data_IF_519831911592
#
_entry.id   IF_519831911592
#
_cell.length_a   1.000
_cell.length_b   1.000
_cell.length_c   1.000
_cell.angle_alpha   90.00
_cell.angle_beta   90.00
_cell.angle_gamma   90.00
#
_symmetry.space_group_name_H-M   'P 1'
#
loop_
_entity.id
_entity.type
_entity.pdbx_description
1 polymer ?
#
# COMPACT_ATOMS: atom_id res chain seq x y z
N UNK A 1 16.01 -10.04 2.05
CA UNK A 1 15.11 -9.98 0.65
C UNK A 1 14.45 -10.46 2.21
N UNK A 2 14.60 -11.94 1.89
CA UNK A 2 14.00 -12.75 2.82
C UNK A 2 13.60 -12.13 4.40
N UNK A 3 12.77 -12.19 4.88
CA UNK A 3 12.09 -11.83 6.08
C UNK A 3 11.48 -10.17 6.29
N UNK A 4 11.19 -9.64 5.00
CA UNK A 4 10.12 -8.22 4.61
C UNK A 4 9.20 -8.61 4.74
N UNK A 5 7.95 -8.32 5.97
CA UNK A 5 6.96 -8.17 6.42
C UNK A 5 6.00 -7.73 5.03
N UNK A 6 5.22 -8.97 4.86
CA UNK A 6 4.52 -8.53 3.67
C UNK A 6 2.83 -8.54 4.41
N UNK A 7 1.86 -7.65 3.89
CA UNK A 7 0.75 -7.30 4.35
C UNK A 7 -0.49 -8.04 3.44
N UNK A 8 -1.72 -8.54 3.89
CA UNK A 8 -2.84 -8.92 3.50
C UNK A 8 -3.74 -8.15 3.63
N UNK A 9 -4.37 -7.48 3.09
CA UNK A 9 -5.64 -6.92 3.03
C UNK A 9 -7.02 -7.69 2.08
N UNK A 10 -8.41 -7.25 2.52
CA UNK A 10 -9.69 -7.44 1.94
C UNK A 10 -9.96 -6.56 1.48
N UNK A 11 -10.48 -6.21 -0.13
CA UNK A 11 -11.17 -5.30 -0.25
C UNK A 11 -12.52 -5.64 -1.01
N UNK A 12 -13.79 -5.70 -0.05
CA UNK A 12 -14.87 -6.40 -0.77
C UNK A 12 -14.49 -7.99 -0.73
N UNK A 13 -14.43 -8.83 -1.83
CA UNK A 13 -14.36 -9.82 -2.27
C UNK A 13 -12.96 -10.08 -2.54
N UNK A 14 -11.75 -9.24 -2.99
CA UNK A 14 -10.67 -9.22 -3.59
C UNK A 14 -9.10 -9.28 -2.48
N UNK A 15 -8.84 -10.34 -2.60
CA UNK A 15 -7.65 -10.33 -1.32
C UNK A 15 -6.34 -10.06 -1.95
N UNK A 16 -6.21 -8.89 -1.56
CA UNK A 16 -4.51 -8.29 -2.10
C UNK A 16 -3.38 -8.63 -1.15
N UNK A 17 -2.24 -8.93 -1.56
CA UNK A 17 -0.74 -9.31 -0.99
C UNK A 17 -0.28 -8.06 -2.08
N UNK A 18 -0.08 -7.05 -0.55
CA UNK A 18 0.79 -5.51 -0.52
C UNK A 18 -0.49 -4.77 -1.64
N UNK A 19 0.01 -4.57 -3.02
CA UNK A 19 -1.00 -3.94 -3.60
C UNK A 19 -1.34 -5.07 -5.32
N UNK A 20 -0.71 -6.41 -4.86
CA UNK A 20 -1.45 -7.23 -6.08
C UNK A 20 -2.42 -8.14 -5.42
N UNK A 21 -3.00 -7.95 -7.00
CA UNK A 21 -4.66 -9.15 -6.67
C UNK A 21 -4.22 -10.56 -6.09
N UNK A 22 -5.19 -11.07 -5.64
CA UNK A 22 -5.18 -12.69 -6.09
C UNK A 22 -6.24 -13.14 -6.53
N UNK A 23 -5.29 -13.66 -8.05
CA UNK A 23 -6.51 -13.98 -8.89
C UNK A 23 -6.45 -15.61 -8.73
N UNK A 24 -5.88 -16.58 -8.14
CA UNK A 24 -6.28 -17.65 -8.08
C UNK A 24 -5.65 -18.10 -6.24
N UNK A 25 -6.90 -18.99 -5.98
CA UNK A 25 -6.74 -19.16 -4.41
C UNK A 25 -6.78 -20.98 -4.42
N UNK A 26 -5.90 -21.08 -3.36
CA UNK A 26 -5.85 -22.44 -2.77
C UNK A 26 -5.56 -23.70 -3.73
N UNK A 27 -4.68 -23.46 -4.54
CA UNK A 27 -3.94 -24.52 -5.35
C UNK A 27 -3.17 -25.56 -3.95
N UNK A 28 -3.29 -26.75 -3.76
CA UNK A 28 -2.95 -27.92 -2.77
C UNK A 28 -1.98 -28.30 -3.58
N UNK A 29 -0.67 -27.98 -2.51
CA UNK A 29 0.85 -28.99 -3.14
C UNK A 29 0.70 -29.96 -2.00
N UNK A 30 1.97 -30.63 -2.56
CA UNK A 30 2.33 -31.62 -1.23
C UNK A 30 2.72 -30.76 0.40
N UNK A 31 3.43 -29.49 -0.02
CA UNK A 31 3.91 -28.53 1.34
C UNK A 31 3.10 -27.22 1.43
N UNK A 32 2.34 -27.50 1.13
CA UNK A 32 0.91 -26.11 1.15
C UNK A 32 0.16 -25.68 0.45
N UNK A 33 -0.10 -24.16 -0.14
CA UNK A 33 -0.90 -23.87 -0.42
C UNK A 33 -0.17 -22.72 -1.46
N UNK A 34 -0.53 -22.94 -2.78
CA UNK A 34 0.09 -21.70 -4.04
C UNK A 34 -1.51 -20.89 -4.27
N UNK A 35 -1.28 -19.35 -4.23
CA UNK A 35 -1.94 -18.51 -4.24
C UNK A 35 -1.03 -17.71 -5.80
N UNK A 36 -2.22 -17.42 -6.88
CA UNK A 36 -1.67 -16.32 -8.25
C UNK A 36 -1.97 -15.33 -7.90
N UNK A 37 -0.84 -14.89 -8.13
CA UNK A 37 -0.93 -12.91 -8.07
C UNK A 37 -0.99 -12.27 -9.02
N UNK A 38 -1.69 -10.87 -9.32
CA UNK A 38 -1.41 -10.32 -11.18
C UNK A 38 -0.17 -9.63 -10.79
N UNK A 39 0.97 -9.38 -10.10
CA UNK A 39 2.20 -8.77 -10.31
C UNK A 39 3.27 -9.13 -9.18
N UNK A 40 4.26 -8.62 -9.76
CA UNK A 40 5.47 -9.38 -9.09
C UNK A 40 6.20 -8.50 -7.59
N UNK A 41 5.92 -9.45 -6.78
CA UNK A 41 6.39 -8.69 -5.70
C UNK A 41 7.91 -7.84 -5.56
N UNK A 42 7.94 -6.71 -5.81
CA UNK A 42 9.13 -5.89 -5.09
C UNK A 42 9.76 -5.69 -3.58
N UNK A 43 10.75 -6.22 -3.18
CA UNK A 43 11.47 -5.53 -2.11
C UNK A 43 11.22 -4.21 -1.76
N UNK A 44 10.86 -4.15 -0.62
CA UNK A 44 10.46 -2.90 -0.16
C UNK A 44 11.93 -1.91 -0.01
N UNK A 45 12.89 -2.72 -0.23
CA UNK A 45 13.91 -1.72 -0.17
C UNK A 45 14.32 -1.20 -1.55
N UNK A 46 13.75 -1.56 -2.49
CA UNK A 46 13.86 -0.95 -4.40
C UNK A 46 13.36 0.68 -4.00
N UNK A 47 13.08 1.16 -4.17
CA UNK A 47 13.00 2.66 -4.61
C UNK A 47 11.54 3.77 -4.05
N UNK A 48 11.61 3.81 -2.62
CA UNK A 48 10.53 3.92 -1.93
C UNK A 48 11.29 5.15 -0.94
N UNK A 49 12.22 6.02 -0.97
CA UNK A 49 12.14 7.18 0.23
C UNK A 49 11.34 7.63 0.66
N UNK A 50 11.03 6.75 2.06
CA UNK A 50 9.86 7.17 2.53
C UNK A 50 9.30 8.48 2.53
N UNK A 51 7.82 9.49 2.03
CA UNK A 51 7.61 10.80 1.84
C UNK A 51 8.73 11.27 2.95
N UNK A 52 8.97 12.63 2.80
CA UNK A 52 9.67 13.23 4.32
C UNK A 52 9.13 14.31 4.58
N UNK A 53 8.01 14.75 3.70
CA UNK A 53 6.94 15.79 3.89
C UNK A 53 5.01 15.01 4.84
N UNK A 54 5.33 15.50 6.12
CA UNK A 54 3.59 15.44 6.52
C UNK A 54 2.66 15.24 5.76
N UNK A 55 1.50 15.33 6.00
CA UNK A 55 0.02 15.98 5.06
C UNK A 55 0.26 17.47 4.96
N UNK A 56 0.71 17.91 5.84
CA UNK A 56 0.03 19.69 5.87
C UNK A 56 1.17 19.85 4.90
N UNK A 57 2.69 19.67 5.39
CA UNK A 57 3.73 20.35 4.41
C UNK A 57 3.47 19.68 2.96
N UNK A 58 2.94 18.77 2.51
CA UNK A 58 2.88 18.53 1.11
C UNK A 58 1.65 19.22 0.53
N UNK A 59 0.49 19.16 1.51
CA UNK A 59 -0.54 20.38 1.02
C UNK A 59 -0.25 21.15 0.82
N UNK A 60 0.88 22.40 1.55
CA UNK A 60 1.29 23.78 0.95
C UNK A 60 2.36 23.15 0.16
N UNK A 61 3.13 22.75 -0.18
CA UNK A 61 3.99 22.25 -1.68
C UNK A 61 3.04 22.60 -2.75
N UNK A 62 1.72 21.63 -2.85
CA UNK A 62 1.02 21.42 -3.80
C UNK A 62 0.68 22.84 -4.10
N UNK A 63 0.59 24.04 -3.15
CA UNK A 63 0.02 25.42 -3.48
C UNK A 63 -1.94 25.18 -3.82
N UNK A 64 -2.32 23.94 -4.44
CA UNK A 64 -3.87 23.90 -4.43
C UNK A 64 -5.01 23.57 -3.18
N UNK A 65 -4.16 23.59 -1.52
CA UNK A 65 -5.21 23.08 -0.92
C UNK A 65 -5.35 23.71 0.08
N UNK A 66 -5.62 25.28 -0.48
CA UNK A 66 -6.01 26.25 0.89
C UNK A 66 -7.08 26.36 1.58
N UNK A 67 -8.35 25.56 0.76
CA UNK A 67 -9.60 25.19 1.87
C UNK A 67 -9.09 24.27 2.88
N UNK A 68 -8.64 23.28 2.19
CA UNK A 68 -7.75 21.99 3.13
C UNK A 68 -7.21 22.59 4.69
N UNK A 69 -6.32 23.28 3.96
CA UNK A 69 -5.47 24.05 5.03
C UNK A 69 -6.33 24.68 5.94
N UNK A 70 -6.85 25.98 5.77
CA UNK A 70 -7.79 26.59 6.01
C UNK A 70 -9.09 25.64 7.72
N UNK A 71 -9.09 24.75 6.94
CA UNK A 71 -9.95 23.83 7.51
C UNK A 71 -9.61 23.06 8.58
N UNK A 72 -8.15 22.58 8.37
CA UNK A 72 -7.91 22.05 9.84
C UNK A 72 -7.03 23.41 10.39
N UNK A 73 -6.81 24.50 10.19
CA UNK A 73 -6.64 25.45 11.44
C UNK A 73 -8.01 26.05 12.13
N UNK A 74 -8.79 25.90 11.44
CA UNK A 74 -10.27 25.92 12.15
C UNK A 74 -10.89 25.07 13.28
N UNK A 75 -9.90 23.48 12.93
CA UNK A 75 -10.59 22.77 13.28
C UNK A 75 -9.30 22.22 14.87
N UNK A 76 -8.60 22.62 14.87
CA UNK A 76 -7.47 23.26 15.76
C UNK A 76 -7.80 23.29 17.36
#
# INVERSE_FOLDING_TARGET
VNGQSIALSLNGESLLVNTSTVTMTDIKTDNGIIHVIDAVLTPKTVSETPPTNNIVEAAQQAGDFSTLLAALDAAG
#
